data_IF_589912534298
#
_entry.id   IF_589912534298
#
_cell.length_a   1.000
_cell.length_b   1.000
_cell.length_c   1.000
_cell.angle_alpha   90.00
_cell.angle_beta   90.00
_cell.angle_gamma   90.00
#
_symmetry.space_group_name_H-M   'P 1'
#
loop_
_entity.id
_entity.type
_entity.pdbx_description
1 polymer ?
#
# COMPACT_ATOMS: atom_id res chain seq x y z
N UNK A 1 -39.00 6.99 -47.36
CA UNK A 1 -38.66 5.81 -46.37
C UNK A 1 -37.83 5.68 -46.18
N UNK A 2 -37.38 5.14 -44.91
CA UNK A 2 -36.59 5.16 -43.90
C UNK A 2 -36.41 3.70 -44.21
N UNK A 3 -34.89 3.45 -43.78
CA UNK A 3 -34.15 2.19 -42.78
C UNK A 3 -32.61 2.76 -42.54
N UNK A 4 -32.68 2.98 -41.35
CA UNK A 4 -32.38 2.60 -40.17
C UNK A 4 -31.35 0.77 -40.94
N UNK A 5 -30.42 0.91 -40.14
CA UNK A 5 -29.73 1.13 -39.05
C UNK A 5 -29.36 -0.43 -38.32
N UNK A 6 -28.50 -0.60 -38.01
CA UNK A 6 -28.25 -2.20 -37.05
C UNK A 6 -26.24 -2.39 -37.41
N UNK A 7 -25.60 -2.04 -36.36
CA UNK A 7 -24.30 -2.27 -36.44
C UNK A 7 -24.26 -3.78 -35.44
N UNK A 8 -23.17 -4.73 -36.26
CA UNK A 8 -23.78 -5.86 -35.31
C UNK A 8 -22.06 -5.92 -34.49
N UNK A 9 -22.22 -5.19 -33.31
CA UNK A 9 -21.88 -5.34 -32.58
C UNK A 9 -21.50 -5.54 -31.57
N UNK A 10 -21.43 -7.43 -31.28
CA UNK A 10 -21.61 -8.32 -30.49
C UNK A 10 -20.68 -9.23 -29.96
N UNK A 11 -20.02 -9.53 -28.43
CA UNK A 11 -19.05 -9.44 -28.13
C UNK A 11 -19.22 -10.87 -27.81
N UNK A 12 -18.25 -12.28 -28.24
CA UNK A 12 -18.61 -13.48 -28.01
C UNK A 12 -18.52 -13.73 -26.94
N UNK A 13 -19.32 -14.81 -26.17
CA UNK A 13 -19.70 -15.03 -25.16
C UNK A 13 -18.62 -16.01 -24.32
N UNK A 14 -17.58 -16.36 -25.09
CA UNK A 14 -16.57 -17.65 -24.69
C UNK A 14 -15.80 -16.20 -24.05
N UNK A 15 -15.71 -15.03 -24.17
CA UNK A 15 -14.76 -13.88 -23.66
C UNK A 15 -15.08 -13.85 -22.33
N UNK A 16 -16.57 -13.68 -21.88
CA UNK A 16 -17.15 -13.06 -20.84
C UNK A 16 -16.50 -14.10 -19.44
N UNK A 17 -16.89 -15.26 -19.93
CA UNK A 17 -16.38 -16.58 -18.81
C UNK A 17 -15.07 -16.34 -18.28
N UNK A 18 -13.98 -16.21 -18.86
CA UNK A 18 -12.89 -16.40 -18.64
C UNK A 18 -12.22 -15.01 -18.13
N UNK A 19 -12.66 -14.07 -18.46
CA UNK A 19 -12.87 -12.46 -17.84
C UNK A 19 -13.93 -12.77 -16.15
N UNK A 20 -14.62 -13.34 -15.76
CA UNK A 20 -15.37 -13.48 -15.00
C UNK A 20 -14.03 -14.03 -14.08
N UNK A 21 -13.30 -15.68 -14.54
CA UNK A 21 -12.42 -16.19 -13.60
C UNK A 21 -11.24 -15.23 -13.22
N UNK A 22 -10.97 -14.60 -14.47
CA UNK A 22 -9.61 -13.91 -13.69
C UNK A 22 -10.12 -12.39 -12.68
N UNK A 23 -11.05 -12.04 -12.82
CA UNK A 23 -11.44 -11.35 -11.88
C UNK A 23 -11.56 -11.88 -10.75
N UNK A 24 -12.86 -13.03 -10.27
CA UNK A 24 -12.19 -13.49 -8.88
C UNK A 24 -11.48 -14.10 -8.40
N UNK A 25 -10.31 -14.31 -9.54
CA UNK A 25 -8.30 -14.67 -8.88
C UNK A 25 -8.06 -12.99 -8.47
N UNK A 26 -8.04 -12.18 -9.42
CA UNK A 26 -7.64 -10.56 -8.68
C UNK A 26 -8.44 -10.50 -7.59
N UNK A 27 -9.84 -10.46 -7.13
CA UNK A 27 -10.30 -10.31 -5.94
C UNK A 27 -9.95 -11.48 -4.31
N UNK A 28 -9.38 -12.55 -5.04
CA UNK A 28 -8.58 -13.45 -4.31
C UNK A 28 -7.58 -12.95 -3.36
N UNK A 29 -6.93 -12.14 -4.56
CA UNK A 29 -5.27 -11.94 -4.44
C UNK A 29 -5.17 -10.78 -4.03
N UNK A 30 -6.25 -9.86 -4.10
CA UNK A 30 -6.33 -8.54 -3.38
C UNK A 30 -6.34 -8.58 -1.97
N UNK A 31 -7.83 -9.53 -1.48
CA UNK A 31 -7.90 -9.63 -0.35
C UNK A 31 -6.83 -10.61 0.55
N UNK A 32 -5.60 -10.84 -0.14
CA UNK A 32 -4.93 -12.24 0.53
C UNK A 32 -3.76 -10.68 0.81
N UNK A 33 -3.68 -9.93 -0.13
CA UNK A 33 -1.89 -9.37 -0.24
C UNK A 33 -2.91 -7.71 0.67
N UNK A 34 -4.27 -7.88 0.89
CA UNK A 34 -4.27 -6.70 1.78
C UNK A 34 -4.49 -7.08 3.10
N UNK A 35 -4.41 -8.26 3.32
CA UNK A 35 -4.30 -8.96 4.92
C UNK A 35 -2.49 -9.25 5.11
N UNK A 36 -1.98 -9.58 4.07
CA UNK A 36 -0.39 -9.84 3.89
C UNK A 36 0.16 -8.11 4.71
N UNK A 37 -0.49 -7.00 3.72
CA UNK A 37 0.03 -5.49 3.93
C UNK A 37 -0.28 -5.42 5.57
N UNK A 38 -1.26 -5.25 6.32
CA UNK A 38 -1.64 -5.57 7.30
C UNK A 38 -1.06 -5.74 8.53
N UNK A 39 -0.70 -7.38 8.32
CA UNK A 39 0.40 -7.80 9.12
C UNK A 39 1.23 -7.18 8.75
N UNK A 40 2.28 -6.77 8.66
CA UNK A 40 3.53 -6.68 8.14
C UNK A 40 3.99 -5.15 8.90
N UNK A 41 5.21 -5.64 9.24
CA UNK A 41 6.11 -4.15 10.43
C UNK A 41 6.95 -3.84 9.04
N UNK A 42 7.05 -2.33 9.87
CA UNK A 42 7.64 -1.52 9.34
C UNK A 42 9.00 -0.65 9.89
N UNK A 43 9.61 -0.55 10.01
CA UNK A 43 10.84 0.08 10.88
C UNK A 43 11.42 1.29 10.25
N UNK A 44 11.46 2.39 10.82
CA UNK A 44 11.98 3.09 10.02
C UNK A 44 13.30 4.25 11.58
N UNK A 45 13.86 4.94 11.18
CA UNK A 45 14.97 5.52 12.48
C UNK A 45 14.76 7.16 12.18
N UNK A 46 15.76 7.70 13.21
CA UNK A 46 16.13 8.87 13.06
C UNK A 46 17.14 8.99 14.03
N UNK A 47 18.09 10.14 13.52
CA UNK A 47 19.14 10.85 14.66
C UNK A 47 20.40 9.56 14.45
N UNK A 48 20.71 8.78 13.45
CA UNK A 48 21.83 7.94 12.92
C UNK A 48 21.47 6.80 13.72
N UNK A 49 19.88 6.26 13.91
CA UNK A 49 19.30 5.42 15.02
C UNK A 49 18.92 5.26 16.21
N UNK A 50 19.20 6.40 16.73
CA UNK A 50 18.42 7.09 17.95
C UNK A 50 17.64 7.04 18.55
N UNK A 51 16.24 6.77 17.58
CA UNK A 51 15.31 6.91 17.69
C UNK A 51 14.97 5.64 16.55
N UNK A 52 14.05 4.86 16.82
CA UNK A 52 13.58 3.80 16.03
C UNK A 52 12.12 3.73 16.30
N UNK A 53 11.28 3.70 15.24
CA UNK A 53 9.43 3.63 15.24
C UNK A 53 9.28 2.40 14.23
N UNK A 54 8.54 1.95 15.09
CA UNK A 54 7.95 0.54 14.21
C UNK A 54 6.33 0.80 14.05
N UNK A 55 5.59 0.81 12.91
CA UNK A 55 4.26 0.40 12.47
C UNK A 55 3.81 -0.60 11.70
N UNK A 56 2.74 -0.93 11.81
CA UNK A 56 2.07 -2.20 11.30
C UNK A 56 1.70 -1.52 9.78
N UNK A 57 1.12 -2.19 8.73
CA UNK A 57 0.68 -2.45 7.81
C UNK A 57 -0.78 -1.11 7.68
N UNK A 58 -1.24 -1.57 9.09
CA UNK A 58 -2.67 -0.90 9.41
C UNK A 58 -2.44 0.97 9.86
N UNK A 59 -0.85 1.30 9.76
CA UNK A 59 -0.58 2.74 10.13
C UNK A 59 -1.04 2.47 11.41
N UNK A 60 -0.64 1.69 12.44
CA UNK A 60 -0.67 1.72 13.92
C UNK A 60 0.85 1.59 14.17
N UNK A 61 1.70 2.70 15.52
CA UNK A 61 2.91 2.26 16.27
C UNK A 61 2.73 0.62 17.17
N UNK A 62 3.48 0.26 16.89
CA UNK A 62 3.75 -1.19 17.45
C UNK A 62 5.10 -0.97 18.51
N UNK A 63 5.90 -0.26 17.79
CA UNK A 63 7.12 0.07 18.94
C UNK A 63 7.40 1.18 18.39
N UNK A 64 8.76 1.99 20.12
CA UNK A 64 9.13 3.30 19.87
C UNK A 64 10.62 2.57 20.72
N UNK A 65 11.66 2.65 20.55
CA UNK A 65 12.89 2.92 21.53
C UNK A 65 13.57 3.87 20.56
N UNK A 66 13.92 4.18 22.41
CA UNK A 66 15.00 5.56 22.12
C UNK A 66 16.32 4.98 22.69
N UNK A 67 17.33 5.78 22.06
CA UNK A 67 18.79 5.39 23.15
C UNK A 67 18.63 6.38 24.33
N UNK A 68 19.98 6.10 25.10
CA UNK A 68 19.54 7.04 25.95
C UNK A 68 20.15 8.20 25.72
N UNK A 69 21.27 8.27 25.16
CA UNK A 69 21.77 9.97 24.60
C UNK A 69 20.85 11.02 23.74
N UNK A 70 19.51 10.25 23.47
CA UNK A 70 18.48 12.01 23.21
C UNK A 70 17.69 12.17 24.06
N UNK A 71 17.60 11.51 25.22
CA UNK A 71 16.67 11.05 26.07
C UNK A 71 17.55 12.79 27.40
N UNK A 72 17.24 13.84 26.71
CA UNK A 72 17.82 14.86 27.67
C UNK A 72 16.69 15.55 27.95
N UNK A 73 15.80 15.81 29.54
CA UNK A 73 15.40 16.65 30.39
C UNK A 73 15.61 18.25 29.60
N UNK A 74 16.97 18.39 29.50
CA UNK A 74 17.16 19.86 29.08
C UNK A 74 16.79 20.02 27.18
N UNK A 75 16.71 19.02 26.49
CA UNK A 75 16.40 19.15 25.36
C UNK A 75 15.70 18.46 24.58
N UNK A 76 14.30 19.01 25.20
CA UNK A 76 13.08 17.32 24.72
C UNK A 76 12.74 17.83 23.12
N UNK A 77 12.83 19.57 22.70
CA UNK A 77 12.47 19.51 21.37
C UNK A 77 13.39 18.96 19.97
N UNK A 78 14.31 18.33 21.11
CA UNK A 78 15.17 17.45 19.64
C UNK A 78 14.76 15.80 19.49
N UNK A 79 14.33 15.77 21.02
CA UNK A 79 13.65 13.65 20.75
C UNK A 79 12.51 14.24 20.29
N UNK A 80 11.60 15.05 20.25
CA UNK A 80 10.33 14.73 19.76
C UNK A 80 10.20 15.05 17.93
N UNK A 81 11.79 16.16 17.50
CA UNK A 81 11.77 15.95 16.44
C UNK A 81 12.37 14.79 15.42
N UNK A 82 13.15 14.14 16.74
CA UNK A 82 13.43 12.81 16.29
C UNK A 82 12.36 11.58 16.05
N UNK A 83 11.68 11.79 16.71
CA UNK A 83 10.42 10.58 16.94
C UNK A 83 9.42 11.02 15.92
N UNK A 84 9.03 12.33 15.40
CA UNK A 84 8.37 12.81 14.54
C UNK A 84 8.90 12.09 12.84
N UNK A 85 10.47 12.43 12.64
CA UNK A 85 11.24 12.44 11.47
C UNK A 85 10.95 10.57 11.24
N UNK A 86 11.39 9.83 12.19
CA UNK A 86 10.97 8.22 12.34
C UNK A 86 9.94 7.61 11.99
N UNK A 87 8.62 8.18 12.90
CA UNK A 87 7.46 8.13 12.20
C UNK A 87 7.03 8.57 11.08
N UNK A 88 6.86 9.49 10.81
CA UNK A 88 6.97 9.96 9.04
C UNK A 88 7.15 9.16 8.16
N UNK A 89 8.89 8.78 8.42
CA UNK A 89 9.29 8.00 7.40
C UNK A 89 8.68 6.52 7.31
N UNK A 90 8.45 6.09 8.73
CA UNK A 90 7.66 4.29 8.81
C UNK A 90 6.55 4.52 8.00
N UNK A 91 5.51 5.58 8.38
CA UNK A 91 4.33 6.13 7.30
C UNK A 91 4.73 5.67 5.77
N UNK A 92 5.85 6.73 5.43
CA UNK A 92 6.05 6.44 4.41
C UNK A 92 6.40 5.53 3.74
N UNK A 93 6.95 4.38 4.36
CA UNK A 93 7.22 2.90 3.84
C UNK A 93 5.95 2.36 3.66
N UNK A 94 4.80 2.57 4.53
CA UNK A 94 3.48 1.81 4.67
C UNK A 94 3.13 1.61 3.01
N UNK A 95 3.04 3.51 2.80
CA UNK A 95 2.55 3.99 1.41
C UNK A 95 3.24 3.09 0.64
N UNK A 96 4.26 3.50 0.14
CA UNK A 96 5.12 3.01 -0.42
C UNK A 96 5.29 1.34 -1.02
N UNK A 97 5.01 0.32 -0.20
CA UNK A 97 4.73 -0.94 0.00
C UNK A 97 3.21 -1.28 -0.74
N UNK A 98 2.38 -0.41 0.42
CA UNK A 98 1.01 -0.55 -0.28
C UNK A 98 0.58 0.05 -1.84
N UNK A 99 1.69 0.83 -2.42
CA UNK A 99 1.36 1.24 -3.98
C UNK A 99 2.03 0.49 -4.76
N UNK A 100 3.27 -0.12 -4.00
CA UNK A 100 4.26 -1.74 -4.88
C UNK A 100 3.14 -2.57 -5.30
N UNK A 101 2.00 -3.16 -3.85
CA UNK A 101 1.68 -4.16 -4.22
C UNK A 101 0.36 -3.29 -5.44
N UNK A 102 -0.71 -2.59 -4.75
CA UNK A 102 -1.10 -2.53 -6.00
C UNK A 102 -0.84 -2.23 -7.48
N UNK A 103 0.36 -1.66 -7.46
CA UNK A 103 0.79 -1.18 -8.91
C UNK A 103 0.69 -3.08 -9.32
N UNK A 104 1.85 -3.93 -8.22
CA UNK A 104 1.91 -5.57 -9.03
C UNK A 104 0.55 -5.95 -9.32
N UNK A 105 -0.66 -6.03 -8.71
CA UNK A 105 -1.84 -6.46 -8.63
C UNK A 105 -2.33 -5.73 -10.71
N UNK A 106 -2.35 -4.54 -10.47
CA UNK A 106 -2.87 -3.79 -11.59
C UNK A 106 -1.91 -3.94 -12.93
N UNK A 107 -0.94 -3.99 -11.99
CA UNK A 107 0.68 -4.26 -13.49
C UNK A 107 0.73 -5.32 -14.29
N UNK A 108 0.26 -6.43 -13.58
CA UNK A 108 0.08 -7.99 -14.03
C UNK A 108 -1.04 -7.81 -14.83
N UNK A 109 -2.07 -6.91 -14.96
CA UNK A 109 -3.42 -7.43 -16.02
C UNK A 109 -3.00 -6.44 -17.52
N UNK A 110 -1.64 -5.87 -17.57
CA UNK A 110 -1.92 -4.94 -18.69
C UNK A 110 -2.30 -3.73 -19.07
N UNK A 111 -1.88 -2.85 -18.30
CA UNK A 111 -2.39 -1.25 -18.81
C UNK A 111 -3.73 -1.37 -19.50
N UNK A 112 -4.66 -1.52 -19.57
CA UNK A 112 -6.05 -1.15 -19.89
C UNK A 112 -6.99 -1.31 -18.72
N UNK A 113 -6.67 -0.85 -18.18
CA UNK A 113 -8.09 -0.25 -17.10
C UNK A 113 -8.13 0.85 -17.29
N UNK A 114 -8.99 2.22 -17.60
CA UNK A 114 -9.23 3.27 -17.25
C UNK A 114 -9.47 3.69 -15.96
N UNK A 115 -8.72 3.66 -15.01
CA UNK A 115 -9.69 4.61 -13.90
C UNK A 115 -9.18 6.45 -14.19
#
# INVERSE_FOLDING_TARGET
>A
MAKRGGFPGGMMPGNMNNLMKQAQKMQRQMEENQKALEEKEFTAAAGGGAVEVTISGKKEVTKVKLAEEVVDPDDIEMLEDLIMAATNEALRKVEEESAAVMSKLTGGLGGGFPF
#
